data_IF_892084478662
#
_entry.id   IF_892084478662
#
_cell.length_a   1.000
_cell.length_b   1.000
_cell.length_c   1.000
_cell.angle_alpha   90.00
_cell.angle_beta   90.00
_cell.angle_gamma   90.00
#
_symmetry.space_group_name_H-M   'P 1'
#
loop_
_entity.id
_entity.type
_entity.pdbx_description
1 polymer ?
#
# COMPACT_ATOMS: atom_id res chain seq x y z
N UNK A 1 27.91 8.78 -0.56
CA UNK A 1 27.63 8.25 -0.42
C UNK A 1 26.60 7.44 -1.90
N UNK A 2 26.89 6.72 -2.39
CA UNK A 2 25.89 5.95 -3.58
C UNK A 2 24.46 5.68 -3.04
N UNK A 3 23.72 6.14 -3.86
CA UNK A 3 22.10 6.31 -3.79
C UNK A 3 22.12 4.67 -4.00
N UNK A 4 21.22 4.44 -2.65
CA UNK A 4 20.44 2.62 -2.48
C UNK A 4 19.71 2.79 -3.74
N UNK A 5 18.92 3.43 -3.96
CA UNK A 5 17.50 3.76 -4.60
C UNK A 5 17.70 3.18 -5.96
N UNK A 6 17.48 1.95 -6.64
CA UNK A 6 17.16 2.28 -7.82
C UNK A 6 15.76 1.93 -8.76
N UNK A 7 15.39 2.67 -9.79
CA UNK A 7 14.52 2.47 -10.65
C UNK A 7 14.23 0.97 -10.45
N UNK A 8 12.99 0.88 -9.89
CA UNK A 8 12.41 0.04 -10.03
C UNK A 8 12.00 -0.91 -11.33
N UNK A 9 12.26 -1.84 -11.99
CA UNK A 9 12.18 -2.88 -13.10
C UNK A 9 10.77 -3.77 -13.02
N UNK A 10 9.77 -3.74 -13.87
CA UNK A 10 8.82 -4.66 -14.13
C UNK A 10 9.08 -5.41 -14.36
N UNK A 11 8.58 -6.72 -13.37
CA UNK A 11 8.60 -8.38 -13.26
C UNK A 11 7.51 -9.01 -14.94
N UNK A 12 6.79 -8.12 -14.83
CA UNK A 12 5.50 -9.06 -16.19
C UNK A 12 6.12 -8.41 -17.56
N UNK A 13 7.60 -7.75 -17.34
CA UNK A 13 8.26 -7.25 -18.91
C UNK A 13 9.22 -8.94 -19.06
N UNK A 14 9.48 -9.54 -17.84
CA UNK A 14 10.39 -10.83 -17.88
C UNK A 14 9.73 -11.82 -19.09
N UNK A 15 8.82 -12.08 -18.74
CA UNK A 15 7.89 -12.89 -19.70
C UNK A 15 8.15 -13.69 -20.81
N UNK A 16 8.66 -13.02 -21.58
CA UNK A 16 8.92 -12.73 -23.16
C UNK A 16 10.53 -13.45 -22.65
N UNK A 17 11.47 -13.14 -22.11
CA UNK A 17 12.09 -13.64 -21.97
C UNK A 17 12.92 -14.75 -21.48
N UNK A 18 11.94 -15.31 -20.62
CA UNK A 18 11.57 -16.37 -19.94
C UNK A 18 11.63 -17.65 -20.86
N UNK A 19 10.00 -16.81 -21.52
CA UNK A 19 9.75 -18.26 -22.73
C UNK A 19 10.88 -18.05 -23.80
N UNK A 20 11.91 -17.26 -24.35
CA UNK A 20 13.09 -17.42 -24.97
C UNK A 20 14.17 -17.92 -24.52
N UNK A 21 14.15 -18.39 -23.66
CA UNK A 21 15.29 -18.42 -22.40
C UNK A 21 16.37 -17.83 -22.08
N UNK A 22 16.21 -16.83 -22.54
CA UNK A 22 17.14 -15.38 -22.42
C UNK A 22 17.58 -15.23 -21.04
N UNK A 23 16.57 -15.19 -20.29
CA UNK A 23 16.97 -15.23 -18.47
C UNK A 23 16.02 -16.34 -18.09
N UNK A 24 16.28 -16.47 -16.33
CA UNK A 24 14.96 -17.46 -16.02
C UNK A 24 15.05 -16.60 -14.48
N UNK A 25 13.73 -17.40 -13.89
CA UNK A 25 13.36 -17.01 -12.52
C UNK A 25 14.91 -16.71 -11.40
N UNK A 26 15.47 -17.74 -11.75
CA UNK A 26 16.56 -17.58 -10.77
C UNK A 26 17.84 -17.03 -11.00
N UNK A 27 17.54 -16.12 -12.01
CA UNK A 27 18.80 -14.90 -11.86
C UNK A 27 18.51 -14.02 -11.80
N UNK A 28 16.79 -13.83 -11.99
CA UNK A 28 16.19 -12.68 -11.27
C UNK A 28 16.01 -12.99 -10.20
N UNK A 29 15.88 -13.66 -9.33
CA UNK A 29 15.88 -14.06 -7.89
C UNK A 29 17.45 -13.45 -7.12
N UNK A 30 18.60 -14.36 -7.84
CA UNK A 30 19.81 -14.28 -7.86
C UNK A 30 20.14 -12.68 -7.26
N UNK A 31 20.16 -12.09 -8.66
CA UNK A 31 20.10 -10.34 -8.93
C UNK A 31 19.21 -9.98 -7.67
N UNK A 32 18.22 -10.23 -7.49
CA UNK A 32 17.50 -9.46 -5.99
C UNK A 32 18.77 -10.04 -4.52
N UNK A 33 18.86 -10.99 -4.61
CA UNK A 33 19.42 -11.59 -3.43
C UNK A 33 21.02 -10.74 -3.28
N UNK A 34 21.72 -10.38 -4.34
CA UNK A 34 23.05 -9.77 -4.57
C UNK A 34 22.50 -8.53 -4.39
N UNK A 35 21.37 -7.80 -4.30
CA UNK A 35 21.09 -6.47 -4.13
C UNK A 35 20.96 -6.80 -2.55
N UNK A 36 20.05 -7.16 -2.30
CA UNK A 36 19.88 -7.37 -0.51
C UNK A 36 20.85 -7.51 0.03
N UNK A 37 22.08 -8.08 -0.09
CA UNK A 37 23.10 -8.42 0.30
C UNK A 37 24.27 -7.11 0.67
N UNK A 38 24.33 -6.44 -0.66
CA UNK A 38 25.02 -5.14 -0.69
C UNK A 38 24.31 -4.08 0.33
N UNK A 39 22.87 -4.40 0.27
CA UNK A 39 22.33 -2.83 1.13
C UNK A 39 21.53 -3.06 2.13
N UNK A 40 20.73 -4.33 2.50
CA UNK A 40 19.95 -4.72 3.08
C UNK A 40 20.55 -4.15 4.87
N UNK A 41 22.00 -4.46 5.20
CA UNK A 41 22.33 -3.84 6.14
C UNK A 41 21.92 -2.19 6.51
N UNK A 42 21.91 -1.28 5.86
CA UNK A 42 21.48 -0.27 5.91
C UNK A 42 20.23 0.28 5.87
N UNK A 43 19.82 -0.83 4.86
CA UNK A 43 18.08 -0.67 4.69
C UNK A 43 17.37 -1.30 5.68
N UNK A 44 17.47 -2.39 6.28
CA UNK A 44 16.79 -3.07 7.18
C UNK A 44 15.34 -3.05 7.09
N UNK A 45 14.68 -3.73 5.53
CA UNK A 45 13.94 -3.80 4.81
C UNK A 45 13.02 -4.61 5.58
N UNK A 46 13.88 -5.75 5.88
CA UNK A 46 12.93 -7.86 6.36
C UNK A 46 13.38 -7.51 7.60
N UNK A 47 12.66 -8.28 8.50
CA UNK A 47 12.74 -9.19 9.79
C UNK A 47 13.35 -10.79 9.52
N UNK A 48 12.96 -10.92 8.56
CA UNK A 48 13.38 -12.54 8.34
C UNK A 48 13.23 -12.60 6.46
N UNK A 49 14.46 -12.93 6.21
CA UNK A 49 14.78 -13.78 4.47
C UNK A 49 14.61 -15.32 4.66
N UNK A 50 13.74 -15.31 3.75
CA UNK A 50 13.86 -16.83 3.09
C UNK A 50 14.38 -17.49 1.55
N UNK A 51 15.82 -17.23 2.08
CA UNK A 51 16.83 -17.45 0.64
C UNK A 51 16.86 -19.03 0.09
N UNK A 52 16.48 -20.00 1.50
CA UNK A 52 16.59 -20.96 0.82
C UNK A 52 15.22 -21.62 0.21
N UNK A 53 14.00 -21.19 0.62
CA UNK A 53 12.82 -21.46 0.11
C UNK A 53 12.10 -20.38 -1.01
N UNK A 54 12.95 -19.40 -1.16
CA UNK A 54 12.93 -18.63 -2.50
C UNK A 54 14.06 -19.40 -3.50
N UNK A 55 14.79 -19.71 -3.29
CA UNK A 55 15.84 -20.64 -4.23
C UNK A 55 14.72 -21.78 -5.00
N UNK A 56 14.67 -22.69 -4.02
CA UNK A 56 13.72 -24.11 -3.98
C UNK A 56 12.57 -23.55 -5.38
N UNK A 57 11.64 -22.33 -4.94
CA UNK A 57 10.61 -21.99 -5.68
C UNK A 57 10.68 -21.66 -6.92
N UNK A 58 11.96 -20.62 -7.19
CA UNK A 58 12.63 -19.98 -8.30
C UNK A 58 12.96 -21.17 -9.05
N UNK A 59 13.24 -21.94 -8.64
CA UNK A 59 14.06 -23.48 -9.82
C UNK A 59 13.00 -24.01 -10.06
N UNK A 60 11.98 -24.60 -9.59
CA UNK A 60 10.81 -24.91 -9.70
C UNK A 60 10.01 -24.09 -10.97
N UNK A 61 10.05 -23.10 -10.58
CA UNK A 61 9.26 -21.64 -11.93
C UNK A 61 10.16 -21.70 -12.82
N UNK A 62 11.63 -21.95 -13.13
CA UNK A 62 12.09 -21.95 -14.24
C UNK A 62 12.34 -23.14 -15.14
N UNK A 63 12.18 -24.77 -14.13
CA UNK A 63 11.59 -25.62 -14.56
C UNK A 63 10.28 -25.40 -15.56
N UNK A 64 8.78 -24.73 -14.90
CA UNK A 64 7.76 -24.63 -15.52
C UNK A 64 7.59 -23.48 -17.17
N UNK A 65 8.55 -22.93 -16.61
CA UNK A 65 8.93 -21.75 -17.94
C UNK A 65 9.43 -22.25 -19.66
N UNK A 66 10.23 -23.34 -18.91
CA UNK A 66 10.82 -24.24 -19.62
C UNK A 66 9.95 -24.84 -20.69
N UNK A 67 9.48 -25.98 -19.50
CA UNK A 67 8.25 -26.64 -19.81
C UNK A 67 7.33 -25.89 -21.26
N UNK A 68 6.81 -24.82 -21.10
CA UNK A 68 5.62 -24.28 -21.47
C UNK A 68 4.55 -23.86 -20.73
N UNK A 69 4.28 -24.11 -19.14
CA UNK A 69 3.70 -24.59 -18.36
C UNK A 69 3.95 -23.76 -16.84
N UNK A 70 3.96 -22.09 -17.20
CA UNK A 70 3.66 -21.02 -16.47
C UNK A 70 2.80 -21.00 -15.67
N UNK A 71 2.81 -21.12 -13.71
CA UNK A 71 1.71 -21.01 -13.68
C UNK A 71 0.39 -19.37 -13.60
N UNK A 72 1.50 -18.53 -13.81
CA UNK A 72 0.25 -16.99 -13.89
C UNK A 72 1.68 -16.50 -14.40
N UNK A 73 0.92 -14.93 -14.35
CA UNK A 73 2.27 -13.81 -14.95
C UNK A 73 3.17 -13.95 -13.94
N UNK A 74 2.72 -14.00 -12.78
CA UNK A 74 3.99 -13.96 -11.57
C UNK A 74 4.45 -15.14 -11.27
N UNK A 75 4.62 -16.04 -12.18
CA UNK A 75 5.12 -17.26 -11.69
C UNK A 75 6.68 -16.95 -11.24
N UNK A 76 7.66 -16.97 -9.95
CA UNK A 76 8.87 -16.82 -10.00
C UNK A 76 8.91 -15.74 -9.64
N UNK A 77 8.17 -14.94 -9.63
CA UNK A 77 8.09 -13.02 -9.15
C UNK A 77 8.92 -13.32 -7.73
N UNK A 78 9.41 -12.45 -7.45
CA UNK A 78 10.13 -12.29 -5.95
C UNK A 78 8.85 -11.52 -5.50
N UNK A 79 8.16 -12.22 -4.27
CA UNK A 79 7.38 -11.10 -3.54
C UNK A 79 8.08 -10.86 -2.11
N UNK A 80 7.85 -9.66 -1.80
CA UNK A 80 8.13 -9.58 -0.15
C UNK A 80 6.62 -9.16 0.96
N UNK A 81 6.59 -9.79 2.28
CA UNK A 81 4.81 -10.36 2.75
C UNK A 81 5.13 -9.43 4.19
N UNK A 82 4.24 -8.73 4.47
CA UNK A 82 4.49 -7.42 5.42
C UNK A 82 4.23 -8.55 6.69
N UNK A 83 4.87 -8.25 7.96
CA UNK A 83 5.20 -9.10 9.05
C UNK A 83 4.15 -9.05 9.78
N UNK A 84 2.51 -8.71 9.89
CA UNK A 84 1.27 -9.21 9.92
C UNK A 84 0.53 -9.98 9.34
N UNK A 85 1.13 -10.55 7.89
CA UNK A 85 0.28 -11.16 7.81
C UNK A 85 1.17 -12.90 7.56
N UNK A 86 0.19 -13.97 7.87
CA UNK A 86 1.25 -15.26 8.25
C UNK A 86 1.58 -16.05 6.79
N UNK A 87 2.42 -16.61 7.27
CA UNK A 87 3.22 -17.18 6.66
C UNK A 87 3.89 -18.76 7.33
N UNK A 88 3.41 -19.87 6.33
CA UNK A 88 3.18 -21.07 6.97
C UNK A 88 4.82 -21.49 7.22
N UNK A 89 6.42 -20.89 6.85
CA UNK A 89 7.25 -20.94 7.01
C UNK A 89 8.27 -20.10 7.47
N UNK A 90 7.73 -19.10 8.07
CA UNK A 90 8.17 -18.21 9.03
C UNK A 90 7.37 -17.47 10.13
N UNK A 91 8.48 -16.70 10.83
CA UNK A 91 7.61 -15.96 12.26
C UNK A 91 6.61 -15.15 11.55
N UNK A 92 5.57 -14.43 12.17
CA UNK A 92 4.90 -13.22 12.05
C UNK A 92 4.84 -12.34 13.70
N UNK A 93 5.71 -12.05 13.22
CA UNK A 93 6.52 -11.07 14.69
C UNK A 93 5.35 -9.89 15.06
N UNK A 94 4.33 -9.28 14.16
CA UNK A 94 3.93 -8.25 14.10
C UNK A 94 4.26 -6.67 14.17
N UNK A 95 5.76 -6.49 14.21
CA UNK A 95 6.59 -5.38 15.16
C UNK A 95 6.22 -5.27 16.28
N UNK A 96 5.90 -6.47 16.81
CA UNK A 96 6.06 -6.30 18.32
C UNK A 96 7.04 -7.32 19.66
N UNK A 97 7.29 -7.51 20.45
CA UNK A 97 8.93 -8.12 20.89
C UNK A 97 7.70 -8.93 21.74
N UNK A 98 6.63 -9.27 21.81
CA UNK A 98 5.32 -10.00 22.42
C UNK A 98 5.08 -11.35 21.25
N UNK A 99 5.78 -11.00 20.04
CA UNK A 99 5.36 -11.96 19.31
C UNK A 99 6.34 -12.17 18.56
N UNK A 100 7.76 -12.80 19.15
CA UNK A 100 9.01 -13.02 18.93
C UNK A 100 8.89 -14.24 18.54
N UNK A 101 9.46 -15.18 17.24
CA UNK A 101 9.18 -16.16 16.96
C UNK A 101 8.05 -16.89 17.18
N UNK A 102 6.73 -16.40 16.86
CA UNK A 102 5.80 -16.94 16.52
C UNK A 102 5.41 -17.24 15.71
N UNK A 103 4.77 -18.16 15.15
CA UNK A 103 4.52 -19.26 14.02
C UNK A 103 3.33 -19.85 14.00
N UNK A 104 2.54 -19.05 13.09
CA UNK A 104 1.30 -20.33 12.96
C UNK A 104 1.01 -21.14 11.87
N UNK A 105 2.32 -21.68 11.10
CA UNK A 105 2.22 -22.97 10.30
C UNK A 105 1.42 -22.90 9.35
N UNK A 106 1.10 -21.69 9.11
CA UNK A 106 -0.03 -21.50 8.03
C UNK A 106 0.16 -19.98 6.88
N UNK A 107 -0.24 -20.48 5.55
CA UNK A 107 -0.06 -18.62 4.93
C UNK A 107 -1.43 -18.71 5.25
N UNK A 108 -1.55 -16.85 5.32
CA UNK A 108 -2.62 -16.46 4.93
C UNK A 108 -3.26 -16.31 3.66
N UNK A 109 -4.31 -16.24 3.33
CA UNK A 109 -5.29 -16.30 2.24
C UNK A 109 -4.43 -15.78 1.14
N UNK A 110 -3.78 -14.66 1.14
CA UNK A 110 -3.02 -13.63 0.10
C UNK A 110 -1.78 -14.16 -0.34
N UNK A 111 -1.42 -14.90 0.68
CA UNK A 111 0.37 -15.80 0.55
C UNK A 111 0.01 -16.97 -0.34
N UNK A 112 -1.13 -17.69 0.38
CA UNK A 112 -1.46 -19.26 -0.29
C UNK A 112 -1.21 -18.63 -1.78
N UNK A 113 -2.59 -17.63 -1.95
CA UNK A 113 -2.52 -17.40 -3.69
C UNK A 113 -1.49 -16.72 -4.53
N UNK A 114 -0.35 -16.22 -3.85
CA UNK A 114 0.54 -15.99 -4.54
C UNK A 114 1.95 -17.50 -4.39
N UNK A 115 1.44 -18.32 -3.46
CA UNK A 115 2.42 -18.94 -3.68
C UNK A 115 1.47 -20.56 -5.11
N UNK A 116 0.49 -20.13 -5.07
CA UNK A 116 -0.44 -21.03 -5.92
C UNK A 116 -0.14 -20.54 -7.05
N UNK A 117 -0.15 -19.12 -7.27
CA UNK A 117 0.43 -18.70 -8.66
C UNK A 117 1.78 -18.89 -8.84
N UNK A 118 2.66 -19.32 -8.63
CA UNK A 118 4.09 -19.49 -8.70
C UNK A 118 4.87 -18.78 -8.04
N UNK A 119 4.55 -17.73 -7.29
CA UNK A 119 5.60 -16.30 -6.64
C UNK A 119 6.55 -16.85 -6.26
N UNK A 120 7.61 -16.54 -5.69
CA UNK A 120 8.82 -16.59 -4.74
C UNK A 120 8.28 -15.86 -3.36
N UNK A 121 8.41 -16.08 -2.25
CA UNK A 121 8.21 -15.74 -1.49
C UNK A 121 9.24 -15.65 -0.67
N UNK A 122 10.26 -13.88 -0.73
CA UNK A 122 11.10 -13.84 -0.35
C UNK A 122 11.42 -13.90 1.49
N UNK A 123 10.43 -13.25 1.95
CA UNK A 123 10.79 -12.81 3.55
C UNK A 123 9.43 -11.67 3.72
N UNK A 124 9.63 -11.76 5.14
CA UNK A 124 9.12 -10.84 6.21
C UNK A 124 9.90 -9.59 6.35
N UNK A 125 8.67 -8.44 6.14
CA UNK A 125 9.46 -6.96 5.93
C UNK A 125 8.77 -6.47 7.31
N UNK A 126 9.92 -5.11 7.48
CA UNK A 126 9.24 -4.59 8.82
C UNK A 126 7.97 -4.17 8.74
N UNK A 127 7.03 -4.11 9.86
CA UNK A 127 5.88 -3.24 10.13
C UNK A 127 6.54 -2.40 11.51
N UNK A 128 5.46 -1.28 11.92
CA UNK A 128 4.90 -0.66 13.35
C UNK A 128 4.63 -1.90 13.95
N UNK A 129 4.33 -1.67 15.25
CA UNK A 129 3.46 -2.55 16.47
C UNK A 129 2.14 -2.87 15.63
N UNK A 130 1.75 -4.14 16.20
CA UNK A 130 0.62 -4.39 15.14
C UNK A 130 -0.19 -3.08 14.36
N UNK A 131 0.80 -2.62 13.08
CA UNK A 131 0.49 -2.16 12.06
C UNK A 131 -0.13 -1.07 12.02
N UNK A 132 -0.35 -0.39 13.60
CA UNK A 132 -1.00 1.09 14.07
C UNK A 132 -0.43 2.47 14.97
N UNK A 133 0.84 1.27 15.27
CA UNK A 133 1.89 3.35 16.21
C UNK A 133 2.45 3.85 14.86
N UNK A 134 2.67 4.71 15.51
CA UNK A 134 3.77 5.97 14.80
C UNK A 134 5.24 5.59 14.77
N UNK A 135 5.41 4.75 15.75
CA UNK A 135 6.54 4.40 16.44
C UNK A 135 7.00 2.82 15.52
N UNK A 136 8.20 2.90 15.03
CA UNK A 136 8.13 1.65 13.86
C UNK A 136 9.64 1.01 13.84
N UNK A 137 9.83 0.07 13.39
CA UNK A 137 11.14 -0.68 13.52
C UNK A 137 12.72 0.55 12.61
N UNK A 138 13.75 0.24 12.37
CA UNK A 138 14.32 0.70 12.13
C UNK A 138 14.91 0.76 11.09
N UNK A 139 14.03 0.53 9.82
CA UNK A 139 13.72 0.75 8.48
C UNK A 139 13.95 2.19 7.92
N UNK A 140 15.29 2.14 7.55
CA UNK A 140 15.60 3.69 6.40
C UNK A 140 14.75 3.57 5.48
N UNK A 141 14.72 4.86 4.61
CA UNK A 141 14.59 5.28 3.29
C UNK A 141 15.43 5.13 2.27
N UNK A 142 15.63 4.45 1.43
CA UNK A 142 16.16 3.85 0.05
C UNK A 142 17.03 5.39 -0.60
N UNK A 143 15.91 6.59 -0.34
CA UNK A 143 16.91 7.76 -1.46
C UNK A 143 17.09 8.47 -0.27
N UNK A 144 17.19 8.52 1.26
CA UNK A 144 18.07 9.28 1.89
C UNK A 144 17.59 8.82 3.75
N UNK A 145 18.76 8.09 3.67
CA UNK A 145 18.99 6.63 5.00
C UNK A 145 18.70 7.57 6.50
N UNK A 146 18.72 8.92 6.46
CA UNK A 146 18.57 9.61 7.77
C UNK A 146 17.12 10.51 7.56
N UNK A 147 16.16 9.46 6.51
CA UNK A 147 14.73 9.92 6.71
C UNK A 147 13.81 8.58 6.78
N UNK A 148 12.52 8.96 7.83
CA UNK A 148 11.67 7.58 7.61
C UNK A 148 11.33 7.21 6.29
N UNK A 149 10.95 6.08 5.97
CA UNK A 149 10.20 5.16 4.80
C UNK A 149 9.08 5.30 4.95
N UNK A 150 8.40 5.86 5.77
CA UNK A 150 6.75 5.96 6.58
C UNK A 150 6.48 4.23 7.27
N UNK A 151 5.64 4.18 7.18
CA UNK A 151 4.75 3.22 7.73
C UNK A 151 3.40 3.03 7.78
N UNK A 152 2.48 2.06 8.36
CA UNK A 152 3.05 0.98 9.00
C UNK A 152 3.70 -0.14 8.35
N UNK A 153 4.15 -0.24 6.67
CA UNK A 153 4.41 -0.97 5.68
C UNK A 153 5.49 -0.64 5.78
N UNK A 154 6.34 -0.26 6.41
CA UNK A 154 7.60 0.53 6.46
C UNK A 154 8.64 -0.24 5.09
N UNK A 155 8.69 -1.76 5.63
CA UNK A 155 10.24 -2.38 4.73
C UNK A 155 9.20 -2.79 3.60
N UNK A 156 8.22 -3.40 3.68
CA UNK A 156 7.40 -3.51 2.56
C UNK A 156 7.82 -2.29 1.36
N UNK A 157 7.85 -1.39 1.37
CA UNK A 157 8.17 -0.05 0.61
C UNK A 157 9.57 0.11 0.20
N UNK A 158 10.22 0.15 1.33
CA UNK A 158 12.01 0.40 1.07
C UNK A 158 12.29 -0.53 0.61
N UNK A 159 11.60 -2.44 0.72
CA UNK A 159 12.20 -3.33 -0.02
C UNK A 159 11.77 -3.16 -1.84
N UNK A 160 10.47 -2.47 -2.29
CA UNK A 160 10.66 -2.31 -3.33
C UNK A 160 11.23 -1.24 -4.27
N UNK A 161 11.64 -0.05 -3.16
CA UNK A 161 11.92 1.43 -3.32
C UNK A 161 13.82 0.73 -3.81
N UNK A 162 14.45 0.12 -3.19
CA UNK A 162 15.74 -0.82 -2.78
C UNK A 162 15.54 -1.66 -4.31
N UNK A 163 14.89 -1.76 -4.85
CA UNK A 163 15.04 -3.14 -6.18
C UNK A 163 15.08 -4.36 -5.37
N UNK A 164 14.84 -5.32 -4.17
CA UNK A 164 14.98 -6.10 -3.64
C UNK A 164 13.84 -6.91 -3.53
N UNK A 165 12.48 -6.32 -4.50
CA UNK A 165 11.47 -6.97 -4.77
C UNK A 165 10.60 -6.08 -5.72
N UNK A 166 10.09 -7.08 -7.04
CA UNK A 166 9.16 -6.03 -7.84
C UNK A 166 7.97 -5.79 -6.69
N UNK A 167 7.38 -6.77 -6.12
CA UNK A 167 6.58 -6.33 -5.40
C UNK A 167 6.09 -7.06 -3.63
N UNK A 168 5.51 -6.38 -2.82
CA UNK A 168 5.27 -6.22 -1.63
C UNK A 168 3.63 -6.08 -1.16
N UNK A 169 3.76 -7.17 -0.56
CA UNK A 169 2.48 -6.84 0.48
C UNK A 169 2.60 -6.08 1.65
N UNK A 170 1.32 -5.60 1.85
CA UNK A 170 0.89 -4.73 3.04
C UNK A 170 0.02 -4.38 3.43
N UNK A 171 -0.60 -3.59 4.57
CA UNK A 171 -1.82 -3.58 4.74
C UNK A 171 -1.90 -2.12 4.90
N UNK A 172 -3.17 -1.28 4.84
CA UNK A 172 -3.78 0.12 4.91
C UNK A 172 -4.91 0.30 6.15
N UNK A 173 -4.82 0.61 7.10
CA UNK A 173 -6.27 1.12 7.67
C UNK A 173 -6.45 2.92 7.64
N UNK A 174 -5.16 3.42 7.90
CA UNK A 174 -5.36 4.82 7.61
C UNK A 174 -4.37 5.29 6.45
N UNK A 175 -3.23 5.42 6.32
CA UNK A 175 -2.26 5.52 5.28
C UNK A 175 -0.89 4.46 5.17
N UNK A 176 -1.45 3.46 5.50
CA UNK A 176 0.18 2.61 5.80
C UNK A 176 0.30 1.99 4.44
N UNK A 177 0.09 2.04 3.38
CA UNK A 177 0.78 1.73 1.88
C UNK A 177 0.87 2.63 0.87
N UNK A 178 -0.56 3.69 1.20
CA UNK A 178 -0.22 4.72 0.34
C UNK A 178 1.01 5.96 0.34
N UNK A 179 1.05 6.21 2.32
CA UNK A 179 2.17 6.79 2.63
C UNK A 179 3.34 6.55 2.21
N UNK A 180 3.84 4.98 2.87
CA UNK A 180 4.97 4.79 2.52
C UNK A 180 5.19 4.51 0.90
N UNK A 181 4.81 4.31 -0.05
CA UNK A 181 4.91 4.33 -1.41
C UNK A 181 5.16 5.35 -2.02
N UNK A 182 4.77 6.76 -1.38
CA UNK A 182 5.04 7.89 -1.55
C UNK A 182 6.32 8.76 -1.28
N UNK A 183 6.72 7.80 -0.22
CA UNK A 183 8.12 8.18 0.58
C UNK A 183 9.01 7.53 0.14
N UNK A 184 8.95 6.50 -0.47
CA UNK A 184 9.86 5.41 -0.83
C UNK A 184 9.92 5.47 -2.35
N UNK A 185 8.94 6.12 -3.24
CA UNK A 185 9.07 6.48 -4.51
C UNK A 185 8.54 5.22 -5.65
N UNK A 186 7.52 4.41 -4.94
CA UNK A 186 7.35 3.57 -5.19
C UNK A 186 5.69 3.34 -5.90
N UNK A 187 4.68 2.42 -6.71
CA UNK A 187 3.51 2.48 -6.79
C UNK A 187 2.69 2.00 -5.91
N UNK A 188 1.44 2.56 -5.01
CA UNK A 188 1.08 2.37 -4.09
C UNK A 188 -0.34 1.75 -3.96
N UNK A 189 -0.57 0.90 -3.95
CA UNK A 189 -2.03 0.62 -3.96
C UNK A 189 -2.92 -0.27 -3.11
N UNK A 190 -4.04 0.84 -2.26
CA UNK A 190 -4.80 0.18 -1.38
C UNK A 190 -6.21 -0.09 -2.61
N UNK A 191 -6.64 -1.51 -2.71
CA UNK A 191 -7.98 -2.00 -3.08
C UNK A 191 -9.09 -1.29 -2.05
N UNK A 192 -10.15 -1.34 -2.69
CA UNK A 192 -11.94 -1.46 -2.53
C UNK A 192 -11.91 -1.89 -1.25
N UNK A 193 -12.26 -1.94 -0.46
CA UNK A 193 -12.71 -2.75 0.95
C UNK A 193 -13.27 -4.04 0.77
N UNK A 194 -12.35 -5.09 1.16
CA UNK A 194 -12.83 -6.35 1.10
C UNK A 194 -12.91 -7.23 -0.35
N UNK A 195 -11.89 -6.49 -1.30
CA UNK A 195 -11.35 -7.27 -2.87
C UNK A 195 -10.03 -7.84 -2.48
N UNK A 196 -9.80 -7.66 -1.68
CA UNK A 196 -8.53 -8.72 -1.37
C UNK A 196 -8.37 -9.07 -0.04
N UNK A 197 -8.86 -10.77 0.01
CA UNK A 197 -9.08 -11.67 1.02
C UNK A 197 -7.96 -11.36 2.14
N UNK A 198 -8.25 -11.03 3.20
CA UNK A 198 -7.37 -10.65 4.72
C UNK A 198 -7.39 -11.76 5.34
N UNK A 199 -7.71 -13.18 4.76
CA UNK A 199 -7.88 -14.55 6.35
C UNK A 199 -6.30 -14.38 6.28
N UNK A 200 -6.22 -14.79 7.81
CA UNK A 200 -4.73 -15.11 8.28
C UNK A 200 -3.72 -13.67 8.13
N UNK A 201 -4.36 -12.35 8.36
CA UNK A 201 -4.00 -11.10 8.09
C UNK A 201 -4.44 -10.87 9.78
N UNK A 202 -3.39 -9.97 10.50
CA UNK A 202 -3.77 -9.61 11.50
C UNK A 202 -4.18 -8.18 11.55
N UNK A 203 -4.52 -7.54 10.25
CA UNK A 203 -5.54 -6.77 9.85
C UNK A 203 -7.03 -6.75 9.45
N UNK A 204 -8.00 -6.59 10.54
CA UNK A 204 -9.35 -7.08 10.89
C UNK A 204 -9.92 -6.26 10.84
N UNK A 205 -9.77 -4.66 10.69
CA UNK A 205 -10.49 -3.65 11.32
C UNK A 205 -11.48 -3.04 10.04
N UNK A 206 -12.27 -2.66 10.16
CA UNK A 206 -13.40 -2.79 9.42
C UNK A 206 -13.35 -1.04 8.30
N UNK A 207 -12.17 -0.87 8.11
CA UNK A 207 -11.84 -0.36 7.42
C UNK A 207 -10.32 -0.53 6.64
N UNK A 208 -9.77 -1.70 6.84
CA UNK A 208 -8.36 -2.10 6.41
C UNK A 208 -8.52 -2.86 5.29
N UNK A 209 -7.54 -2.26 4.56
CA UNK A 209 -7.63 -3.36 3.29
C UNK A 209 -5.94 -3.99 3.43
N UNK A 210 -5.73 -5.35 2.73
CA UNK A 210 -4.65 -5.83 2.26
C UNK A 210 -4.02 -4.85 1.40
N UNK A 211 -3.03 -4.10 0.94
CA UNK A 211 -2.19 -3.39 0.03
C UNK A 211 -1.11 -4.24 -0.85
N UNK A 212 -1.09 -3.53 -1.68
CA UNK A 212 0.25 -3.86 -2.61
C UNK A 212 1.15 -2.29 -2.57
N UNK A 213 2.51 -2.90 -2.72
CA UNK A 213 3.37 -1.70 -3.23
C UNK A 213 4.22 -2.59 -3.87
N UNK A 214 4.67 -1.69 -5.05
CA UNK A 214 5.08 -2.51 -6.44
C UNK A 214 6.12 -1.40 -7.25
N UNK A 215 7.06 -2.13 -8.07
CA UNK A 215 7.73 -1.18 -9.23
C UNK A 215 6.87 -0.75 -10.25
N UNK A 216 6.04 -1.07 -10.93
CA UNK A 216 5.06 -0.44 -11.83
C UNK A 216 3.22 -0.91 -11.57
N UNK A 217 3.15 -0.19 -12.09
CA UNK A 217 1.13 -0.40 -12.37
C UNK A 217 0.81 -1.88 -12.55
N UNK A 218 1.76 -2.41 -13.60
CA UNK A 218 1.73 -3.66 -13.86
C UNK A 218 1.49 -4.82 -13.08
N UNK A 219 2.81 -4.77 -12.44
CA UNK A 219 3.05 -5.29 -11.35
C UNK A 219 2.21 -5.44 -10.39
N UNK A 220 2.01 -4.72 -9.52
CA UNK A 220 0.88 -4.77 -8.82
C UNK A 220 -0.80 -5.06 -8.99
N UNK A 221 -0.96 -4.75 -10.61
CA UNK A 221 -2.31 -5.01 -10.57
C UNK A 221 -2.32 -6.89 -11.04
N UNK A 222 -1.12 -7.32 -12.04
CA UNK A 222 -1.33 -8.38 -12.61
C UNK A 222 -0.78 -9.40 -11.03
N UNK A 223 -0.01 -8.94 -9.61
CA UNK A 223 -0.44 -9.78 -8.66
C UNK A 223 -1.50 -9.52 -7.83
N UNK A 224 -2.16 -8.53 -7.59
CA UNK A 224 -3.29 -8.17 -6.87
C UNK A 224 -4.29 -8.78 -7.57
N UNK A 225 -4.73 -8.83 -8.94
CA UNK A 225 -5.65 -10.20 -9.85
C UNK A 225 -5.45 -11.73 -9.66
N UNK A 226 -3.37 -12.26 -9.42
CA UNK A 226 -3.29 -13.42 -9.20
C UNK A 226 -4.22 -13.97 -7.75
N UNK A 227 -3.69 -13.12 -7.07
CA UNK A 227 -4.75 -12.90 -5.64
C UNK A 227 -5.77 -13.45 -5.83
N UNK A 228 -6.32 -12.62 -6.37
CA UNK A 228 -7.81 -12.66 -6.10
C UNK A 228 -8.74 -13.57 -7.08
N UNK A 229 -8.07 -13.94 -8.27
CA UNK A 229 -8.86 -15.01 -9.08
C UNK A 229 -8.50 -16.52 -8.20
N UNK A 230 -7.71 -16.82 -7.06
CA UNK A 230 -7.87 -17.73 -6.12
C UNK A 230 -8.26 -17.77 -5.02
N UNK A 231 -8.72 -16.46 -4.03
CA UNK A 231 -8.77 -16.80 -2.58
C UNK A 231 -10.05 -15.60 -2.60
N UNK A 232 -10.51 -14.95 -3.73
CA UNK A 232 -12.15 -13.68 -3.70
C UNK A 232 -11.28 -13.12 -3.03
N UNK A 233 -11.90 -12.04 -2.58
CA UNK A 233 -12.36 -11.01 -1.63
C UNK A 233 -12.81 -11.49 0.10
N UNK A 234 -12.99 -10.06 0.97
CA UNK A 234 -13.20 -10.43 1.98
C UNK A 234 -14.51 -11.47 1.80
N UNK A 235 -15.26 -12.60 3.05
CA UNK A 235 -16.48 -12.84 2.87
C UNK A 235 -17.64 -11.68 2.72
N UNK A 236 -18.27 -11.58 2.09
CA UNK A 236 -19.23 -11.03 1.61
C UNK A 236 -18.89 -9.71 0.41
N UNK A 237 -17.53 -9.84 0.24
CA UNK A 237 -16.99 -8.67 -0.80
C UNK A 237 -17.39 -9.68 -2.35
N UNK A 238 -16.82 -9.44 -3.82
CA UNK A 238 -16.92 -9.78 -4.41
C UNK A 238 -15.30 -10.24 -4.92
N UNK A 239 -14.56 -9.10 -4.35
CA UNK A 239 -13.41 -9.45 -4.97
C UNK A 239 -12.67 -8.84 -6.05
N UNK A 240 -11.83 -8.50 -6.19
CA UNK A 240 -11.28 -7.55 -7.36
C UNK A 240 -11.54 -8.61 -8.65
N UNK A 241 -12.50 -7.28 -9.29
CA UNK A 241 -12.72 -7.75 -11.15
C UNK A 241 -11.59 -6.93 -12.13
N UNK A 242 -11.74 -7.43 -13.09
CA UNK A 242 -11.42 -7.11 -14.53
C UNK A 242 -10.29 -8.24 -15.21
N UNK A 243 -9.61 -7.45 -16.13
CA UNK A 243 -8.55 -8.29 -16.71
C UNK A 243 -7.41 -8.95 -16.35
N UNK A 244 -6.88 -9.89 -16.46
CA UNK A 244 -5.81 -10.60 -16.30
C UNK A 244 -4.16 -9.71 -15.87
N UNK A 245 -4.33 -8.90 -17.56
CA UNK A 245 -2.88 -7.94 -17.19
C UNK A 245 -3.85 -6.53 -16.94
N UNK A 246 -3.14 -5.59 -16.90
CA UNK A 246 -3.37 -4.57 -16.87
C UNK A 246 -4.54 -3.95 -17.53
N UNK A 247 -5.02 -3.02 -16.36
CA UNK A 247 -6.32 -2.38 -17.92
C UNK A 247 -5.22 -2.00 -18.97
N UNK A 248 -6.58 -1.40 -20.07
CA UNK A 248 -6.04 -0.75 -20.89
C UNK A 248 -6.01 0.90 -20.09
N UNK A 249 -4.95 1.88 -20.85
CA UNK A 249 -4.95 2.95 -20.30
C UNK A 249 -6.36 3.82 -20.91
N UNK A 250 -6.97 4.49 -20.30
CA UNK A 250 -8.23 5.21 -20.40
C UNK A 250 -7.72 6.65 -19.55
N UNK A 251 -8.09 7.63 -20.79
CA UNK A 251 -8.02 8.91 -20.70
C UNK A 251 -9.12 9.47 -19.65
N UNK A 252 -8.84 9.94 -18.60
CA UNK A 252 -9.73 10.38 -17.81
C UNK A 252 -10.54 11.79 -18.29
N UNK A 253 -11.95 11.65 -18.37
CA UNK A 253 -12.41 13.11 -18.95
C UNK A 253 -12.62 13.87 -17.81
N UNK A 254 -13.03 13.57 -16.79
CA UNK A 254 -13.24 14.89 -15.63
C UNK A 254 -12.57 13.78 -13.93
N UNK A 255 -11.75 14.72 -13.60
CA UNK A 255 -11.17 14.44 -12.39
C UNK A 255 -11.65 15.52 -11.05
N UNK A 256 -11.75 15.21 -10.17
CA UNK A 256 -12.27 16.30 -9.26
C UNK A 256 -11.01 16.40 -8.43
N UNK A 257 -10.43 17.31 -7.40
CA UNK A 257 -9.30 17.73 -6.64
C UNK A 257 -10.17 17.95 -5.24
N UNK A 258 -10.30 17.02 -4.33
CA UNK A 258 -10.51 16.44 -2.81
C UNK A 258 -9.15 17.45 -2.31
N UNK A 259 -9.78 18.40 -1.32
CA UNK A 259 -9.11 18.82 -0.12
C UNK A 259 -9.15 18.37 1.23
N UNK A 260 -8.21 17.59 1.51
CA UNK A 260 -8.51 17.24 3.20
C UNK A 260 -8.07 18.06 4.32
N UNK A 261 -8.26 17.87 5.33
CA UNK A 261 -7.55 18.64 6.26
C UNK A 261 -6.18 18.94 6.63
N UNK A 262 -5.87 18.09 5.87
CA UNK A 262 -4.13 17.89 6.00
C UNK A 262 -3.55 19.09 4.77
N UNK A 263 -4.68 19.40 3.87
CA UNK A 263 -4.14 20.30 2.72
C UNK A 263 -3.16 21.35 3.37
N UNK A 264 -3.11 22.24 4.84
CA UNK A 264 -2.91 23.20 5.09
C UNK A 264 -1.44 22.70 5.50
N UNK A 265 -1.07 21.64 5.63
CA UNK A 265 0.17 20.78 6.19
C UNK A 265 1.11 20.43 4.75
N UNK A 266 0.52 20.67 3.92
CA UNK A 266 1.31 21.08 2.34
C UNK A 266 2.98 21.71 2.47
N UNK A 267 3.64 21.16 2.11
CA UNK A 267 5.31 22.03 1.68
C UNK A 267 4.46 22.70 0.45
N UNK A 268 5.13 23.98 0.30
CA UNK A 268 5.13 24.99 -0.39
C UNK A 268 5.62 23.80 -2.01
N UNK A 269 6.38 23.25 -1.93
CA UNK A 269 7.05 22.51 -3.22
C UNK A 269 6.10 21.65 -3.79
N UNK A 270 5.39 20.89 -2.47
CA UNK A 270 4.34 19.81 -2.57
C UNK A 270 3.17 20.29 -3.32
N UNK A 271 2.59 21.59 -3.16
CA UNK A 271 1.45 22.72 -3.77
C UNK A 271 1.50 22.77 -4.98
N UNK A 272 3.33 22.79 -4.99
CA UNK A 272 3.68 23.83 -6.75
C UNK A 272 3.69 22.87 -7.20
N UNK A 273 4.17 21.21 -6.98
CA UNK A 273 3.81 19.95 -7.55
C UNK A 273 2.78 19.74 -8.05
N UNK A 274 1.92 19.72 -7.25
CA UNK A 274 0.43 19.29 -7.24
C UNK A 274 -0.34 20.24 -8.44
N UNK A 275 -0.22 21.83 -8.22
CA UNK A 275 -1.08 22.54 -8.92
C UNK A 275 -0.05 22.35 -10.24
N UNK A 276 1.53 21.98 -10.59
CA UNK A 276 1.34 21.88 -11.91
C UNK A 276 1.21 20.80 -12.63
N UNK A 277 0.72 19.82 -12.00
CA UNK A 277 0.63 18.03 -12.57
C UNK A 277 -1.16 18.37 -12.97
N UNK A 278 -1.75 19.35 -12.02
CA UNK A 278 -3.47 20.07 -12.52
C UNK A 278 -3.08 20.52 -13.67
N UNK A 279 -2.30 21.24 -13.92
CA UNK A 279 -2.36 22.02 -15.33
C UNK A 279 -1.92 21.49 -16.21
N UNK A 280 -0.65 20.74 -16.40
CA UNK A 280 -0.58 19.89 -17.19
C UNK A 280 -1.70 18.86 -18.13
N UNK A 281 -2.38 18.61 -16.76
CA UNK A 281 -3.45 17.40 -17.09
C UNK A 281 -4.62 18.43 -18.23
N UNK A 282 -4.91 19.46 -17.62
CA UNK A 282 -6.16 20.80 -18.24
C UNK A 282 -5.28 20.83 -19.39
N UNK A 283 -4.07 20.99 -19.64
CA UNK A 283 -3.73 21.53 -21.06
C UNK A 283 -3.85 20.43 -22.09
N UNK A 284 -3.66 18.68 -21.80
CA UNK A 284 -4.03 17.67 -22.75
C UNK A 284 -5.66 17.19 -22.28
N UNK A 285 -6.46 18.11 -22.18
CA UNK A 285 -7.78 18.29 -22.18
C UNK A 285 -8.49 17.58 -21.34
N UNK A 286 -7.93 17.55 -20.23
CA UNK A 286 -8.53 16.63 -18.81
C UNK A 286 -9.61 17.56 -18.02
N UNK A 287 -10.75 17.94 -17.76
CA UNK A 287 -11.67 18.64 -16.84
C UNK A 287 -11.46 18.17 -15.54
N UNK A 288 -10.75 19.33 -14.72
CA UNK A 288 -10.41 19.55 -13.44
C UNK A 288 -11.34 20.22 -12.81
N UNK A 289 -11.90 19.51 -11.68
CA UNK A 289 -13.09 20.29 -11.09
C UNK A 289 -12.47 20.45 -9.44
N UNK A 290 -12.74 21.52 -8.99
CA UNK A 290 -12.18 22.21 -7.60
C UNK A 290 -13.22 22.54 -6.60
N UNK A 291 -13.11 22.70 -5.64
CA UNK A 291 -14.14 23.39 -4.82
C UNK A 291 -14.60 24.71 -4.74
N UNK A 292 -13.41 25.15 -5.42
CA UNK A 292 -13.97 26.94 -6.09
C UNK A 292 -15.09 27.20 -7.59
N UNK A 293 -15.00 25.55 -7.67
CA UNK A 293 -15.98 25.84 -8.68
C UNK A 293 -17.08 25.38 -9.05
N UNK A 294 -17.05 24.31 -7.88
CA UNK A 294 -18.32 23.56 -7.77
C UNK A 294 -19.20 23.01 -6.43
N UNK A 295 -20.29 23.63 -6.28
CA UNK A 295 -20.72 23.58 -4.97
C UNK A 295 -20.76 22.24 -4.03
N UNK A 296 -21.23 21.64 -5.07
CA UNK A 296 -21.16 20.07 -4.32
C UNK A 296 -19.68 19.43 -3.97
N UNK A 297 -18.63 19.68 -4.77
CA UNK A 297 -17.16 19.05 -4.23
C UNK A 297 -16.73 20.05 -2.87
N UNK A 298 -17.16 21.25 -2.87
CA UNK A 298 -16.80 22.22 -1.90
C UNK A 298 -17.76 21.99 -0.57
N UNK A 299 -18.74 21.43 -0.46
CA UNK A 299 -19.78 20.81 0.84
C UNK A 299 -18.69 19.41 1.17
N UNK A 300 -18.61 18.72 0.22
CA UNK A 300 -17.80 17.33 0.19
C UNK A 300 -16.69 17.62 0.94
N UNK A 301 -15.60 18.69 0.62
CA UNK A 301 -14.17 18.81 0.76
C UNK A 301 -14.49 18.86 2.44
N UNK A 302 -15.61 20.01 2.66
CA UNK A 302 -15.80 20.63 4.15
C UNK A 302 -16.52 19.37 5.32
N UNK A 303 -16.61 18.69 4.66
CA UNK A 303 -16.86 16.68 5.48
C UNK A 303 -15.72 16.35 5.77
N UNK A 304 -14.47 16.45 4.26
CA UNK A 304 -13.63 15.76 4.55
C UNK A 304 -12.37 16.80 5.48
N UNK A 305 -12.65 17.92 5.72
CA UNK A 305 -12.21 18.81 6.31
C UNK A 305 -12.35 18.73 8.09
N UNK A 306 -13.47 17.92 8.47
CA UNK A 306 -13.55 17.56 9.82
C UNK A 306 -13.18 16.39 10.13
N UNK A 307 -12.45 16.54 11.13
CA UNK A 307 -11.92 15.93 12.59
C UNK A 307 -11.59 14.14 11.81
N UNK A 308 -11.39 13.38 10.50
CA UNK A 308 -11.28 12.27 9.71
C UNK A 308 -9.92 11.61 10.61
N UNK A 309 -9.30 12.32 11.07
CA UNK A 309 -8.26 11.62 11.42
C UNK A 309 -8.90 10.83 13.17
N UNK A 310 -9.64 11.65 14.07
CA UNK A 310 -9.98 11.29 15.09
C UNK A 310 -11.42 10.53 14.73
N UNK A 311 -12.18 10.49 13.96
CA UNK A 311 -13.56 9.36 13.25
C UNK A 311 -12.47 8.27 12.99
N UNK A 312 -10.98 8.00 12.20
CA UNK A 312 -10.79 6.77 12.24
C UNK A 312 -9.81 6.24 13.33
N UNK A 313 -9.60 7.15 14.44
CA UNK A 313 -8.90 6.33 15.41
C UNK A 313 -9.78 6.06 16.12
N UNK A 314 -10.93 6.70 16.38
CA UNK A 314 -11.78 6.16 17.80
C UNK A 314 -12.48 4.80 17.06
N UNK A 315 -13.04 4.96 15.94
CA UNK A 315 -13.08 3.14 15.08
C UNK A 315 -12.04 1.70 15.21
N UNK A 316 -10.85 2.34 15.25
CA UNK A 316 -9.69 1.37 15.30
C UNK A 316 -9.55 1.34 17.07
N UNK A 317 -9.46 2.29 18.12
CA UNK A 317 -9.67 1.90 19.48
C UNK A 317 -10.84 1.09 19.93
N UNK A 318 -11.71 1.57 19.05
CA UNK A 318 -12.88 0.50 19.63
C UNK A 318 -12.51 -1.16 19.10
N UNK A 319 -12.15 -0.67 18.10
CA UNK A 319 -12.21 -2.55 17.23
C UNK A 319 -10.99 -3.57 17.57
N UNK A 320 -9.81 -2.49 18.09
CA UNK A 320 -8.67 -3.08 18.11
C UNK A 320 -8.79 -3.64 20.24
N UNK A 321 -9.90 -2.96 20.62
CA UNK A 321 -10.23 -3.37 21.98
C UNK A 321 -9.79 -4.52 22.04
N UNK A 322 -10.53 -5.83 21.71
CA UNK A 322 -9.88 -7.18 21.62
C UNK A 322 -9.04 -7.14 20.44
N UNK A 323 -8.12 -7.99 20.45
CA UNK A 323 -7.23 -8.58 21.35
C UNK A 323 -6.47 -7.28 22.35
N UNK A 324 -5.82 -6.52 22.09
CA UNK A 324 -5.22 -5.55 22.67
C UNK A 324 -5.29 -5.63 24.00
N UNK A 325 -6.76 -5.84 24.68
CA UNK A 325 -7.25 -6.17 26.22
C UNK A 325 -6.16 -7.30 27.21
N UNK A 326 -6.11 -8.50 26.11
CA UNK A 326 -5.47 -9.57 26.51
C UNK A 326 -3.95 -9.18 26.43
N UNK A 327 -3.32 -8.65 25.52
CA UNK A 327 -2.14 -8.51 25.46
C UNK A 327 -1.67 -7.82 26.42
N UNK A 328 -2.08 -6.89 26.70
CA UNK A 328 -1.35 -5.85 27.75
C UNK A 328 -2.02 -6.61 29.31
N UNK A 329 -2.66 -7.52 29.36
CA UNK A 329 -3.17 -8.44 30.71
C UNK A 329 -1.77 -9.60 30.70
N UNK A 330 -1.81 -10.13 29.85
CA UNK A 330 -0.34 -11.52 29.25
C UNK A 330 0.44 -10.33 30.17
N UNK A 331 0.96 -9.59 29.15
CA UNK A 331 2.73 -9.08 29.14
C UNK A 331 2.73 -7.26 28.65
N UNK A 332 2.09 -6.54 29.75
CA UNK A 332 2.13 -5.38 29.85
C UNK A 332 3.35 -4.57 29.15
N UNK A 333 4.48 -5.23 30.11
CA UNK A 333 6.31 -4.44 29.58
C UNK A 333 6.38 -4.90 28.34
N UNK A 334 5.54 -5.93 27.19
CA UNK A 334 6.10 -5.95 26.15
C UNK A 334 5.40 -5.14 25.10
N UNK A 335 4.11 -4.13 25.75
CA UNK A 335 3.27 -3.55 24.81
C UNK A 335 4.04 -2.01 24.87
N UNK A 336 3.91 -1.53 23.70
CA UNK A 336 4.19 0.03 23.74
C UNK A 336 3.34 1.28 24.54
N UNK A 337 4.00 2.13 25.61
CA UNK A 337 2.86 2.96 25.37
C UNK A 337 2.14 4.00 24.90
N UNK A 338 2.37 3.37 22.86
CA UNK A 338 1.33 3.86 22.38
C UNK A 338 -0.08 3.18 22.40
N UNK A 339 0.07 1.86 22.16
CA UNK A 339 -0.62 0.82 22.56
C UNK A 339 -1.88 0.84 23.77
N UNK A 340 -1.10 1.00 24.85
CA UNK A 340 -1.78 1.34 26.32
C UNK A 340 -2.44 2.60 26.24
N UNK A 341 -2.61 3.76 25.58
CA UNK A 341 -3.06 4.86 25.31
C UNK A 341 -3.98 4.25 24.22
N UNK A 342 -4.19 3.78 23.42
CA UNK A 342 -5.20 3.11 22.67
C UNK A 342 -6.29 2.06 23.18
N UNK A 343 -5.65 1.53 24.34
CA UNK A 343 -6.43 0.49 25.04
C UNK A 343 -7.22 1.48 25.74
N UNK A 344 -6.83 2.49 26.68
CA UNK A 344 -7.08 3.54 27.67
C UNK A 344 -8.21 4.43 26.78
N UNK A 345 -8.11 4.33 25.30
CA UNK A 345 -9.06 5.45 24.74
C UNK A 345 -10.11 4.50 24.36
N UNK A 346 -9.84 2.99 23.91
CA UNK A 346 -11.37 2.21 23.84
C UNK A 346 -11.93 1.95 24.96
N UNK A 347 -11.23 2.03 25.87
CA UNK A 347 -11.98 1.42 27.30
C UNK A 347 -12.88 2.89 27.55
N UNK A 348 -12.40 3.75 27.54
CA UNK A 348 -13.40 5.46 27.29
C UNK A 348 -14.52 5.21 26.67
N UNK A 349 -14.54 4.51 25.47
CA UNK A 349 -15.26 4.72 24.71
C UNK A 349 -16.77 3.61 24.89
N UNK A 350 -17.69 4.21 24.88
CA UNK A 350 -19.36 3.44 24.64
C UNK A 350 -19.59 2.66 23.05
N UNK A 351 -20.48 1.88 23.39
CA UNK A 351 -21.04 1.15 22.33
C UNK A 351 -22.22 2.13 21.74
N UNK A 352 -22.21 3.36 21.69
CA UNK A 352 -23.14 4.50 21.34
C UNK A 352 -22.30 5.10 20.48
N UNK A 353 -21.44 5.42 21.44
CA UNK A 353 -19.94 6.50 20.09
C UNK A 353 -19.51 5.54 19.15
N UNK A 354 -19.40 4.47 19.97
CA UNK A 354 -18.91 3.36 18.65
C UNK A 354 -19.41 3.54 17.07
N UNK A 355 -21.28 3.48 17.46
CA UNK A 355 -22.18 3.05 16.91
C UNK A 355 -22.69 4.71 15.78
N UNK A 356 -22.02 5.77 16.49
CA UNK A 356 -22.64 6.71 15.93
C UNK A 356 -21.32 7.29 14.89
N UNK A 357 -20.03 6.63 15.03
CA UNK A 357 -18.72 6.46 14.13
C UNK A 357 -19.00 5.86 13.59
N UNK A 358 -19.57 4.92 13.06
CA UNK A 358 -19.94 3.69 12.14
C UNK A 358 -20.82 4.70 11.08
N UNK A 359 -21.75 5.46 12.33
CA UNK A 359 -22.86 6.05 11.28
C UNK A 359 -22.79 7.19 10.52
N UNK A 360 -21.60 8.10 10.67
CA UNK A 360 -21.30 9.11 10.59
C UNK A 360 -20.00 8.62 9.34
N UNK A 361 -19.09 7.49 9.68
CA UNK A 361 -18.39 6.88 8.06
C UNK A 361 -19.35 6.21 7.05
N UNK A 362 -20.53 6.05 7.44
CA UNK A 362 -21.12 5.08 6.10
C UNK A 362 -22.15 6.52 5.63
N UNK A 363 -22.64 7.52 5.95
CA UNK A 363 -22.63 8.85 5.93
C UNK A 363 -21.82 9.36 4.57
N UNK A 364 -20.67 9.20 5.06
CA UNK A 364 -19.35 9.95 4.41
C UNK A 364 -19.53 9.33 2.80
N UNK A 365 -19.33 7.74 2.64
CA UNK A 365 -19.46 6.93 2.16
C UNK A 365 -20.65 6.85 0.93
N UNK A 366 -21.89 7.38 1.24
CA UNK A 366 -22.95 7.82 0.64
C UNK A 366 -22.63 8.86 -0.11
N UNK A 367 -22.22 10.15 0.63
CA UNK A 367 -22.24 11.32 -0.35
C UNK A 367 -21.12 10.91 -1.16
N UNK A 368 -19.82 10.32 -0.91
CA UNK A 368 -19.05 10.06 -1.83
C UNK A 368 -19.10 9.25 -3.68
N UNK A 369 -20.65 8.40 -2.95
CA UNK A 369 -20.84 7.63 -4.11
C UNK A 369 -21.22 8.27 -5.00
N UNK A 370 -22.42 9.11 -4.02
CA UNK A 370 -23.48 10.11 -5.21
C UNK A 370 -22.03 11.11 -6.16
N UNK A 371 -21.24 12.26 -5.35
CA UNK A 371 -20.26 12.22 -5.84
C UNK A 371 -19.01 11.62 -7.09
N UNK A 372 -19.13 10.75 -6.52
CA UNK A 372 -18.24 9.83 -7.89
C UNK A 372 -19.12 9.62 -8.82
N UNK A 373 -20.45 9.38 -9.01
CA UNK A 373 -21.09 9.47 -10.07
C UNK A 373 -20.94 10.05 -11.25
N UNK A 374 -19.99 11.84 -11.14
CA UNK A 374 -19.58 12.75 -12.33
C UNK A 374 -18.49 12.49 -12.71
N UNK A 375 -17.38 11.75 -11.75
CA UNK A 375 -16.34 12.02 -11.79
C UNK A 375 -16.04 10.34 -12.11
N UNK A 376 -14.61 10.63 -12.87
CA UNK A 376 -13.53 9.28 -12.87
C UNK A 376 -13.19 9.01 -12.17
N UNK A 377 -12.43 9.59 -11.33
CA UNK A 377 -11.45 9.89 -10.32
C UNK A 377 -11.52 11.05 -9.78
N UNK A 378 -11.06 10.90 -8.67
CA UNK A 378 -10.42 11.84 -7.44
C UNK A 378 -8.58 11.94 -7.61
N UNK A 379 -8.50 13.32 -7.54
CA UNK A 379 -6.57 13.59 -8.19
C UNK A 379 -6.13 14.22 -7.02
N UNK A 380 -5.44 13.95 -6.03
CA UNK A 380 -4.40 14.65 -4.51
C UNK A 380 -3.46 14.56 -4.33
N UNK A 381 -2.56 14.50 -3.19
CA UNK A 381 -1.31 13.97 -3.11
C UNK A 381 -1.55 13.01 -2.09
N UNK A 382 -0.38 11.81 -2.27
CA UNK A 382 -0.35 10.87 -1.10
C UNK A 382 0.23 11.06 0.06
N UNK A 383 0.96 12.19 0.74
CA UNK A 383 1.23 13.28 1.52
C UNK A 383 1.59 14.18 1.35
N UNK A 384 1.77 15.13 2.62
CA UNK A 384 1.77 16.39 2.18
C UNK A 384 2.96 17.62 2.12
N UNK A 385 3.91 16.50 2.27
CA UNK A 385 5.40 16.79 1.74
C UNK A 385 5.96 15.42 1.36
N UNK A 386 7.46 15.37 1.58
CA UNK A 386 8.66 14.47 1.58
C UNK A 386 8.32 13.99 2.85
N UNK A 387 9.52 12.57 2.59
CA UNK A 387 9.65 11.63 3.97
C UNK A 387 10.58 12.54 4.37
N UNK A 388 9.46 12.26 6.24
CA UNK A 388 10.61 13.44 7.31
C UNK A 388 12.10 12.82 7.77
N UNK A 389 12.84 13.75 8.10
CA UNK A 389 13.86 13.64 8.70
C UNK A 389 13.87 12.69 9.85
N UNK A 390 14.40 11.12 10.54
CA UNK A 390 14.54 11.22 11.87
C UNK A 390 13.10 9.54 11.46
N UNK A 391 13.50 8.99 12.81
CA UNK A 391 12.30 7.56 13.20
C UNK A 391 11.20 8.17 14.30
N UNK A 392 11.38 9.56 14.59
CA UNK A 392 10.16 9.50 15.66
C UNK A 392 8.97 8.98 14.60
N UNK A 393 8.57 9.55 13.91
CA UNK A 393 6.85 9.57 13.27
C UNK A 393 7.02 8.98 12.00
N UNK A 394 6.55 7.90 11.95
CA UNK A 394 6.51 7.69 10.30
C UNK A 394 5.11 8.25 9.20
N UNK A 395 5.39 9.53 9.78
CA UNK A 395 5.02 11.07 8.50
C UNK A 395 3.84 11.61 8.73
N UNK A 396 2.81 12.39 8.42
CA UNK A 396 1.69 12.67 7.94
C UNK A 396 0.46 11.99 6.90
N UNK A 397 -0.42 11.38 7.51
CA UNK A 397 -1.64 10.07 7.15
C UNK A 397 -2.55 10.81 5.77
N UNK A 398 -2.98 12.42 6.81
CA UNK A 398 -4.30 12.93 6.24
C UNK A 398 -4.36 13.01 4.78
N UNK A 399 -3.69 12.82 3.74
CA UNK A 399 -3.76 12.95 2.28
C UNK A 399 -5.30 11.40 1.92
N UNK A 400 -4.20 10.15 2.74
CA UNK A 400 -4.84 8.61 2.59
C UNK A 400 -6.00 8.44 3.31
N UNK A 401 -6.10 9.06 4.96
CA UNK A 401 -7.30 8.50 5.50
C UNK A 401 -8.70 8.83 4.87
N UNK A 402 -9.06 9.47 3.39
CA UNK A 402 -10.42 9.97 3.08
C UNK A 402 -10.55 8.32 2.13
N UNK A 403 -9.43 7.68 1.63
CA UNK A 403 -9.87 6.59 0.82
C UNK A 403 -9.41 5.36 1.63
N UNK A 404 -9.27 5.71 3.25
CA UNK A 404 -9.83 4.41 4.02
C UNK A 404 -11.05 4.15 4.59
N UNK A 405 -11.24 5.26 5.03
CA UNK A 405 -13.18 5.33 5.67
C UNK A 405 -13.59 5.44 4.51
N UNK A 406 -13.69 6.21 3.28
CA UNK A 406 -14.95 5.57 2.11
C UNK A 406 -14.50 4.65 1.58
N UNK A 407 -13.19 3.46 1.99
CA UNK A 407 -13.91 2.42 1.54
C UNK A 407 -13.31 2.57 -0.13
N UNK A 408 -13.23 3.51 -0.58
CA UNK A 408 -12.71 3.55 -2.07
C UNK A 408 -11.38 2.83 -2.22
N UNK A 409 -10.88 2.34 -3.47
CA UNK A 409 -9.59 2.10 -4.16
C UNK A 409 -8.95 3.40 -4.22
N UNK A 410 -7.69 3.24 -4.25
CA UNK A 410 -6.57 4.25 -4.27
C UNK A 410 -5.40 3.60 -4.58
N UNK A 411 -4.41 4.73 -5.21
CA UNK A 411 -3.21 4.39 -6.04
C UNK A 411 -1.97 5.41 -5.57
N UNK A 412 -1.11 5.69 -4.94
CA UNK A 412 0.15 6.47 -5.13
C UNK A 412 0.62 6.10 -6.22
N UNK A 413 1.01 7.17 -7.11
CA UNK A 413 1.87 6.98 -8.59
C UNK A 413 3.33 7.71 -7.83
N UNK A 414 4.91 7.33 -8.01
CA UNK A 414 5.61 7.99 -8.25
C UNK A 414 5.87 9.12 -9.19
N UNK A 415 5.37 9.84 -8.96
CA UNK A 415 5.31 11.14 -10.49
C UNK A 415 5.52 12.79 -9.73
N UNK A 416 5.74 12.78 -8.77
CA UNK A 416 6.15 13.94 -8.05
C UNK A 416 7.20 14.34 -7.14
N UNK A 417 7.74 15.28 -6.66
CA UNK A 417 8.66 15.64 -6.02
C UNK A 417 8.68 16.59 -5.01
N UNK A 418 9.23 16.38 -3.52
CA UNK A 418 9.23 17.53 -2.87
C UNK A 418 11.13 17.89 -2.55
N UNK A 419 11.27 18.83 -3.07
CA UNK A 419 12.73 19.25 -2.68
C UNK A 419 13.38 17.76 -3.75
N UNK A 420 14.70 17.06 -3.34
CA UNK A 420 15.27 16.01 -4.34
C UNK A 420 13.99 14.61 -4.13
N UNK A 421 13.60 14.46 -2.97
CA UNK A 421 12.68 13.40 -2.72
C UNK A 421 11.55 12.87 -3.49
N UNK A 422 11.02 11.53 -3.43
CA UNK A 422 10.00 11.22 -4.08
C UNK A 422 8.51 11.79 -3.16
N UNK A 423 7.54 12.35 -3.83
CA UNK A 423 6.23 12.75 -3.84
C UNK A 423 4.99 11.73 -4.40
N UNK A 424 4.35 11.60 -3.71
CA UNK A 424 3.15 10.35 -4.98
C UNK A 424 2.53 11.31 -5.29
N UNK A 425 2.01 11.59 -6.24
CA UNK A 425 0.61 11.43 -6.71
C UNK A 425 -0.69 10.98 -6.59
N UNK A 426 -1.46 11.13 -5.50
CA UNK A 426 -2.61 9.91 -5.06
C UNK A 426 -3.81 10.37 -6.07
N UNK A 427 -4.40 8.83 -7.08
CA UNK A 427 -5.57 8.71 -7.81
C UNK A 427 -6.71 8.14 -6.73
N UNK A 428 -7.59 8.30 -6.45
CA UNK A 428 -8.76 7.70 -5.69
C UNK A 428 -9.94 7.26 -6.84
N UNK A 429 -10.38 6.17 -6.21
CA UNK A 429 -11.54 5.41 -7.40
C UNK A 429 -12.81 5.66 -6.86
N UNK A 430 -13.81 5.21 -7.62
CA UNK A 430 -15.31 4.83 -7.11
C UNK A 430 -14.81 3.46 -6.65
N UNK A 431 -15.55 3.17 -4.98
CA UNK A 431 -15.76 1.96 -4.78
C UNK A 431 -16.16 0.51 -5.77
N UNK A 432 -15.49 -0.26 -5.38
CA UNK A 432 -15.57 -1.60 -6.38
C UNK A 432 -15.08 -1.35 -7.98
N UNK A 433 -14.55 0.07 -8.30
CA UNK A 433 -13.93 0.53 -9.21
C UNK A 433 -12.72 0.39 -9.84
N UNK A 434 -11.78 -0.55 -9.23
CA UNK A 434 -10.40 -0.94 -9.44
C UNK A 434 -10.28 -0.81 -10.40
N UNK A 435 -10.23 -1.55 -11.45
CA UNK A 435 -9.89 -1.90 -12.84
C UNK A 435 -10.11 -0.52 -13.85
N UNK A 436 -11.25 0.91 -13.37
CA UNK A 436 -11.38 1.44 -13.83
C UNK A 436 -10.07 2.75 -13.55
N UNK A 437 -9.82 2.53 -11.97
CA UNK A 437 -8.77 3.25 -11.54
C UNK A 437 -7.26 3.56 -12.15
N UNK A 438 -7.50 1.80 -12.19
CA UNK A 438 -5.94 1.56 -13.17
C UNK A 438 -5.92 1.46 -14.26
N UNK A 439 -7.26 2.02 -15.48
CA UNK A 439 -7.12 2.30 -16.29
C UNK A 439 -6.03 4.10 -16.61
N UNK A 440 -7.41 4.85 -15.66
CA UNK A 440 -7.30 5.56 -15.71
C UNK A 440 -5.81 6.45 -15.17
N UNK A 441 -5.03 5.89 -14.26
CA UNK A 441 -3.77 5.39 -13.29
C UNK A 441 -3.00 5.93 -14.34
N UNK A 442 -2.85 4.94 -15.34
CA UNK A 442 -2.12 3.97 -16.41
C UNK A 442 -1.92 5.25 -17.33
N UNK A 443 -2.96 5.89 -17.72
CA UNK A 443 -3.29 6.78 -18.38
C UNK A 443 -2.54 8.46 -17.96
N UNK A 444 -3.09 8.53 -16.91
CA UNK A 444 -2.41 9.78 -16.18
C UNK A 444 -0.55 9.91 -15.98
N UNK A 445 -0.44 8.53 -15.37
CA UNK A 445 1.17 7.93 -15.34
C UNK A 445 1.91 8.19 -17.09
N UNK A 446 1.47 7.92 -18.48
CA UNK A 446 1.59 7.91 -18.96
C UNK A 446 1.88 9.89 -19.55
N UNK A 447 0.81 10.53 -19.38
CA UNK A 447 0.86 11.89 -19.58
C UNK A 447 1.74 12.70 -19.21
N UNK A 448 2.25 12.46 -17.56
CA UNK A 448 2.88 12.86 -16.25
C UNK A 448 4.17 13.01 -16.55
N UNK A 449 4.84 11.52 -17.04
CA UNK A 449 6.06 10.93 -16.93
C UNK A 449 6.95 11.75 -17.64
N UNK A 450 7.91 12.33 -16.99
CA UNK A 450 9.15 12.99 -18.28
C UNK A 450 9.58 12.24 -19.09
N UNK A 451 9.54 12.88 -20.78
CA UNK A 451 9.83 12.19 -21.49
C UNK A 451 11.48 12.04 -21.11
N UNK A 452 11.97 10.57 -21.23
CA UNK A 452 13.21 10.08 -21.21
C UNK A 452 14.46 10.81 -22.09
#
# INVERSE_FOLDING_TARGET
MEKVYTPPHSYAGYAEAFRGGEISPVDVLDAALARIDAHEREIRAFVVLNREGAREDARASAARWREGKPLSLIDGMPVAIKDIIETRDMPTGQGSPMWTGFQSRRDAASVQALRQAGATVMGKTATTEFAVTELFASTTNPHDTTRTPGGSSAGSAAAVAAGFVPVALGTQVVGSTIRPASYCGCVGYKPSYGAINRGGSYDYLSHSCTGLMGATLDDVWVTARAITARVGGDPGSPGLSGPERLPAAVKPKRLVVLQTGAWRDMSVNAEWALSRAISDLRERGIEIVTAGQNETVRNFDSLLCNDLHKLSMDIIAWESRWPLEGYIAEQPALISRAMHARAARAASMTQKEYAEALAHRNALREVYRALMADYDAVITLSAPAAAPVGFASTGHAGFAIPASLLGAPALSLPLLRDESMPLGLQMIGRVDGDADLFGFSASVYSLLKPAE
#
